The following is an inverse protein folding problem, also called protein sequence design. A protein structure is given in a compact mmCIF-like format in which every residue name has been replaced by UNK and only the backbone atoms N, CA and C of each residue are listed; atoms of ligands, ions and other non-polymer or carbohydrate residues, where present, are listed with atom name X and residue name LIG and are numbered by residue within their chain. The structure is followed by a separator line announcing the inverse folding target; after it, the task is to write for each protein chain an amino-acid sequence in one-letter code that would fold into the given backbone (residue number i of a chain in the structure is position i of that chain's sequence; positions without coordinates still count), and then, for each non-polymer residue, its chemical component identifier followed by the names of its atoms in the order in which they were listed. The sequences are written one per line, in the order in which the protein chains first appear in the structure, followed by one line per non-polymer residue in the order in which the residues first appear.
data_IF_014792497760
#
_entry.id   IF_014792497760
#
_cell.length_a   1.000
_cell.length_b   1.000
_cell.length_c   1.000
_cell.angle_alpha   90.00
_cell.angle_beta   90.00
_cell.angle_gamma   90.00
#
_symmetry.space_group_name_H-M   'P 1'
#
loop_
_entity.id
_entity.type
_entity.pdbx_description
1 polymer ?
#
# COMPACT_ATOMS: atom_id res chain seq x y z
N UNK A 1 47.02 -11.31 26.91
CA UNK A 1 47.07 -9.93 27.09
C UNK A 1 47.16 -9.04 25.53
N UNK A 2 45.82 -8.71 25.19
CA UNK A 2 45.30 -8.21 23.89
C UNK A 2 45.87 -8.86 22.25
N UNK A 3 45.20 -9.80 21.81
CA UNK A 3 44.72 -10.13 20.19
C UNK A 3 43.73 -8.60 20.11
N UNK A 4 44.62 -8.32 18.49
CA UNK A 4 43.80 -7.77 17.53
C UNK A 4 44.20 -7.78 16.48
N UNK A 5 43.96 -8.84 15.88
CA UNK A 5 43.54 -9.12 14.54
C UNK A 5 42.05 -8.43 13.71
N UNK A 6 42.35 -7.52 13.76
CA UNK A 6 41.09 -6.44 12.87
C UNK A 6 41.68 -6.74 11.40
N UNK A 7 41.49 -7.48 11.10
CA UNK A 7 41.53 -8.63 9.40
C UNK A 7 40.30 -7.81 8.51
N UNK A 8 40.97 -6.74 7.94
CA UNK A 8 40.08 -6.15 6.76
C UNK A 8 39.40 -6.78 5.73
N UNK A 9 38.10 -7.19 5.88
CA UNK A 9 37.71 -8.39 4.21
C UNK A 9 37.40 -7.43 3.24
N UNK A 10 38.43 -6.86 3.15
CA UNK A 10 37.73 -6.18 1.65
C UNK A 10 38.30 -7.43 0.66
N UNK A 11 37.25 -7.29 -0.25
CA UNK A 11 37.64 -8.13 -1.16
C UNK A 11 38.57 -7.97 -2.35
N UNK A 12 39.65 -8.71 -3.02
CA UNK A 12 41.12 -8.26 -3.85
C UNK A 12 40.19 -7.23 -4.99
N UNK A 13 39.43 -6.83 -5.67
CA UNK A 13 38.73 -5.51 -6.29
C UNK A 13 38.45 -4.22 -5.13
N UNK A 14 38.72 -4.46 -4.05
CA UNK A 14 38.09 -3.41 -3.49
C UNK A 14 39.59 -2.78 -3.38
N UNK A 15 40.30 -3.41 -2.89
CA UNK A 15 42.46 -3.45 -2.54
C UNK A 15 42.90 -2.48 -4.40
N UNK A 16 42.46 -3.24 -5.51
CA UNK A 16 42.91 -2.65 -6.75
C UNK A 16 42.21 -1.40 -6.89
N UNK A 17 40.83 -1.04 -6.68
CA UNK A 17 39.88 0.24 -6.75
C UNK A 17 40.61 1.11 -5.84
N UNK A 18 41.23 0.87 -4.42
CA UNK A 18 42.14 1.71 -3.86
C UNK A 18 43.34 2.17 -4.20
N UNK A 19 44.12 1.37 -4.64
CA UNK A 19 45.20 1.36 -4.95
C UNK A 19 45.50 2.45 -6.30
N UNK A 20 44.41 2.01 -7.43
CA UNK A 20 44.26 2.97 -8.79
C UNK A 20 43.56 4.68 -8.28
N UNK A 21 42.68 4.61 -7.29
CA UNK A 21 42.31 5.98 -6.68
C UNK A 21 43.29 6.49 -6.08
N UNK A 22 44.44 6.16 -5.40
CA UNK A 22 45.66 6.59 -4.83
C UNK A 22 46.21 7.03 -6.02
N UNK A 23 46.53 6.64 -7.00
CA UNK A 23 47.16 6.87 -8.04
C UNK A 23 46.60 7.55 -8.32
N UNK A 24 45.07 8.31 -8.64
CA UNK A 24 44.81 9.27 -9.56
C UNK A 24 44.67 10.42 -8.65
N UNK A 25 44.84 10.24 -7.56
CA UNK A 25 44.77 11.30 -6.58
C UNK A 25 46.30 12.41 -6.47
N UNK A 26 47.30 11.02 -6.31
CA UNK A 26 48.40 11.59 -6.45
C UNK A 26 48.77 12.46 -7.89
N UNK A 27 48.25 12.04 -8.71
CA UNK A 27 48.76 12.62 -9.98
C UNK A 27 47.83 13.71 -10.64
N UNK A 28 46.59 13.82 -10.06
CA UNK A 28 45.87 14.92 -10.31
C UNK A 28 45.09 15.50 -9.59
N UNK A 29 45.02 15.63 -8.21
CA UNK A 29 44.77 15.70 -7.17
C UNK A 29 43.52 15.34 -6.64
N UNK A 30 43.35 15.60 -5.16
CA UNK A 30 42.38 14.79 -4.60
C UNK A 30 40.94 15.66 -5.10
N UNK A 31 40.49 16.98 -5.47
CA UNK A 31 39.79 17.93 -5.97
C UNK A 31 39.12 17.43 -7.44
N UNK A 32 40.21 16.98 -8.24
CA UNK A 32 39.69 16.78 -9.93
C UNK A 32 39.77 15.26 -9.50
N UNK A 33 39.82 14.39 -8.78
CA UNK A 33 39.21 12.80 -9.18
C UNK A 33 38.11 12.87 -8.28
N UNK A 34 37.84 13.85 -7.11
CA UNK A 34 36.44 13.80 -6.92
C UNK A 34 35.39 14.30 -7.43
N UNK A 35 35.63 15.63 -8.09
CA UNK A 35 34.81 15.92 -9.49
C UNK A 35 34.58 15.13 -10.75
N UNK A 36 35.60 14.73 -11.28
CA UNK A 36 35.63 13.23 -12.19
C UNK A 36 34.39 12.49 -11.73
N UNK A 37 34.51 11.99 -10.17
CA UNK A 37 33.92 10.54 -10.05
C UNK A 37 32.54 10.98 -9.69
N UNK A 38 32.25 12.09 -8.94
CA UNK A 38 31.03 12.60 -9.11
C UNK A 38 30.79 12.91 -9.98
N UNK A 39 31.10 13.35 -10.87
CA UNK A 39 29.95 13.37 -12.81
C UNK A 39 29.88 12.38 -13.64
N UNK A 40 30.96 11.06 -13.26
CA UNK A 40 30.63 9.70 -13.74
C UNK A 40 29.98 9.17 -13.21
N UNK A 41 29.97 8.87 -11.82
CA UNK A 41 28.72 8.26 -11.06
C UNK A 41 27.75 9.17 -10.74
N UNK A 42 27.43 10.18 -11.27
CA UNK A 42 26.08 10.98 -11.08
C UNK A 42 24.95 10.31 -11.96
N UNK A 43 24.26 9.64 -11.47
CA UNK A 43 22.79 8.65 -11.63
C UNK A 43 22.33 9.71 -13.21
N UNK A 44 21.95 9.08 -14.08
CA UNK A 44 21.09 10.07 -15.27
C UNK A 44 20.08 10.35 -14.12
N UNK A 45 19.37 11.51 -14.08
CA UNK A 45 18.27 12.31 -12.88
C UNK A 45 17.12 10.95 -14.12
N UNK A 46 16.59 10.36 -13.12
CA UNK A 46 15.30 9.50 -14.21
C UNK A 46 14.01 10.55 -14.33
N UNK A 47 13.17 9.94 -15.22
CA UNK A 47 12.26 10.71 -15.92
C UNK A 47 11.36 11.18 -14.87
N UNK A 48 10.60 12.52 -14.45
CA UNK A 48 9.64 12.63 -13.74
C UNK A 48 8.64 11.57 -13.67
N UNK A 49 8.41 11.08 -12.55
CA UNK A 49 7.18 10.28 -12.18
C UNK A 49 5.75 10.88 -12.51
N UNK A 50 5.00 10.10 -13.64
CA UNK A 50 3.81 11.01 -14.44
C UNK A 50 2.45 10.06 -13.55
N UNK A 51 1.94 11.22 -13.03
CA UNK A 51 0.97 10.33 -12.29
C UNK A 51 -0.28 9.89 -12.27
N UNK A 52 0.12 8.86 -12.90
CA UNK A 52 -0.42 7.67 -13.70
C UNK A 52 -1.41 7.01 -12.77
N UNK A 53 -1.20 7.13 -11.23
CA UNK A 53 -2.33 6.12 -9.93
C UNK A 53 -3.62 7.06 -10.11
N UNK A 54 -3.52 8.16 -10.22
CA UNK A 54 -4.54 8.97 -9.75
C UNK A 54 -6.18 9.07 -10.90
N UNK A 55 -5.01 8.69 -11.99
CA UNK A 55 -5.86 8.20 -13.44
C UNK A 55 -6.34 6.67 -13.82
N UNK A 56 -5.33 6.30 -12.94
CA UNK A 56 -5.47 4.43 -12.58
C UNK A 56 -7.01 4.27 -11.27
N UNK A 57 -7.02 5.32 -10.60
CA UNK A 57 -8.10 4.72 -9.72
C UNK A 57 -9.43 4.27 -9.92
N UNK A 58 -9.87 4.52 -11.36
CA UNK A 58 -11.25 3.91 -11.28
C UNK A 58 -11.02 2.79 -11.64
N UNK A 59 -10.31 2.29 -12.40
CA UNK A 59 -9.80 0.25 -12.26
C UNK A 59 -9.81 -0.04 -10.85
N UNK A 60 -9.29 0.38 -10.39
CA UNK A 60 -8.35 0.38 -8.74
C UNK A 60 -9.73 -0.26 -7.77
N UNK A 61 -10.50 0.97 -7.83
CA UNK A 61 -11.74 1.17 -7.33
C UNK A 61 -13.05 -0.36 -7.65
N UNK A 62 -13.15 -0.25 -9.43
CA UNK A 62 -13.78 -1.25 -9.47
C UNK A 62 -13.30 -2.69 -9.39
N UNK A 63 -11.88 -3.16 -9.64
CA UNK A 63 -11.37 -3.94 -8.74
C UNK A 63 -11.03 -4.43 -7.23
N UNK A 64 -11.49 -3.56 -6.55
CA UNK A 64 -11.81 -3.82 -5.21
C UNK A 64 -13.16 -3.72 -4.83
N UNK A 65 -14.17 -3.44 -5.70
CA UNK A 65 -15.92 -3.88 -5.76
C UNK A 65 -15.67 -5.01 -5.74
N UNK A 66 -15.09 -6.03 -7.07
CA UNK A 66 -15.21 -7.00 -7.29
C UNK A 66 -14.68 -7.67 -6.11
N UNK A 67 -13.60 -7.40 -5.44
CA UNK A 67 -13.01 -7.89 -4.55
C UNK A 67 -13.71 -8.72 -3.49
N UNK A 68 -14.18 -7.07 -3.02
CA UNK A 68 -15.40 -7.40 -2.21
C UNK A 68 -16.80 -8.15 -2.35
N UNK A 69 -17.18 -8.15 -3.25
CA UNK A 69 -18.26 -9.61 -3.74
C UNK A 69 -18.07 -10.65 -4.04
N UNK A 70 -16.51 -10.77 -3.18
CA UNK A 70 -15.79 -12.25 -3.54
C UNK A 70 -15.80 -13.03 -5.43
N UNK A 71 -15.19 -11.76 -6.08
CA UNK A 71 -14.27 -12.47 -7.01
C UNK A 71 -13.13 -12.00 -7.50
N UNK A 72 -12.35 -12.49 -8.39
CA UNK A 72 -11.19 -12.40 -8.42
C UNK A 72 -10.84 -11.25 -9.89
N UNK A 73 -10.22 -10.21 -9.52
CA UNK A 73 -10.20 -8.97 -10.05
C UNK A 73 -9.11 -9.00 -11.60
N UNK A 74 -8.49 -10.04 -11.40
CA UNK A 74 -7.31 -10.51 -12.63
C UNK A 74 -8.23 -11.16 -13.57
N UNK A 75 -9.13 -12.26 -13.20
CA UNK A 75 -10.05 -12.93 -13.99
C UNK A 75 -10.75 -12.40 -14.61
N UNK A 76 -11.95 -11.26 -14.32
CA UNK A 76 -12.94 -10.30 -14.63
C UNK A 76 -11.58 -9.41 -15.93
N UNK A 77 -10.51 -8.85 -15.25
CA UNK A 77 -9.90 -8.05 -16.10
C UNK A 77 -8.37 -7.74 -16.13
N UNK A 78 -8.01 -8.50 -17.43
CA UNK A 78 -6.65 -8.67 -17.41
C UNK A 78 -5.73 -6.66 -17.43
N UNK A 79 -4.44 -7.64 -17.19
CA UNK A 79 -3.41 -5.86 -17.02
C UNK A 79 -3.47 -5.17 -18.51
N UNK A 80 -3.04 -5.87 -19.50
CA UNK A 80 -3.21 -5.88 -20.65
C UNK A 80 -4.13 -5.09 -21.33
N UNK A 81 -5.70 -5.31 -20.91
CA UNK A 81 -6.98 -4.23 -21.14
C UNK A 81 -6.86 -3.29 -20.20
N UNK A 82 -6.51 -3.10 -19.36
CA UNK A 82 -6.43 -2.04 -18.43
C UNK A 82 -5.25 -0.95 -18.97
N UNK A 83 -4.07 -1.67 -19.60
CA UNK A 83 -2.82 -1.00 -20.10
C UNK A 83 -3.30 -0.47 -21.54
N UNK A 84 -4.08 -0.90 -22.35
CA UNK A 84 -4.32 -0.94 -23.25
C UNK A 84 -5.65 0.07 -23.48
N UNK A 85 -6.79 0.35 -22.77
CA UNK A 85 -7.61 1.34 -22.68
C UNK A 85 -6.79 2.60 -21.81
N UNK A 86 -6.11 2.83 -21.05
CA UNK A 86 -5.27 3.34 -20.25
C UNK A 86 -4.86 4.43 -21.18
N UNK A 87 -3.92 3.69 -22.37
CA UNK A 87 -2.65 4.16 -23.23
C UNK A 87 -3.31 5.00 -24.74
N UNK A 88 -4.85 4.53 -25.08
CA UNK A 88 -5.50 5.32 -25.46
C UNK A 88 -6.05 6.25 -25.11
N UNK A 89 -6.69 6.12 -23.56
CA UNK A 89 -7.52 7.87 -23.03
C UNK A 89 -6.33 8.64 -23.20
N UNK A 90 -5.08 8.36 -22.64
CA UNK A 90 -3.72 9.66 -21.88
C UNK A 90 -2.30 8.93 -22.24
N UNK A 91 -2.14 9.16 -23.75
CA UNK A 91 -0.99 8.86 -24.57
C UNK A 91 -0.12 9.76 -24.15
N UNK A 92 0.84 9.20 -23.16
CA UNK A 92 2.06 10.44 -23.19
C UNK A 92 3.13 10.34 -24.17
N UNK A 93 4.52 9.98 -24.16
CA UNK A 93 5.38 10.35 -25.37
C UNK A 93 4.62 9.29 -26.48
N UNK A 94 4.33 8.24 -26.24
CA UNK A 94 3.91 7.46 -27.25
C UNK A 94 2.32 6.27 -27.07
N UNK A 95 1.68 5.97 -27.68
CA UNK A 95 0.61 5.23 -27.11
C UNK A 95 1.41 3.29 -26.30
N UNK A 96 2.07 2.76 -27.28
CA UNK A 96 3.30 1.58 -26.89
C UNK A 96 3.95 2.08 -25.78
N UNK A 97 4.94 3.24 -25.75
CA UNK A 97 5.41 3.50 -24.71
C UNK A 97 4.77 3.67 -22.89
N UNK A 98 3.30 4.92 -23.09
CA UNK A 98 2.55 4.18 -22.28
C UNK A 98 2.17 2.76 -21.61
N UNK A 99 1.39 1.91 -23.06
CA UNK A 99 0.84 0.61 -22.68
C UNK A 99 1.84 -0.06 -21.66
N UNK A 100 3.64 0.00 -22.00
CA UNK A 100 4.35 -0.66 -21.29
C UNK A 100 4.69 0.03 -19.52
N UNK A 101 4.59 0.88 -19.57
CA UNK A 101 4.96 1.41 -18.37
C UNK A 101 3.88 1.35 -17.46
N UNK A 102 2.67 0.94 -17.81
CA UNK A 102 0.71 0.89 -17.41
C UNK A 102 1.27 -0.43 -16.90
N UNK A 103 1.33 -1.22 -17.71
CA UNK A 103 1.93 -2.68 -17.58
C UNK A 103 2.48 -2.86 -16.47
N UNK A 104 3.99 -2.23 -16.38
CA UNK A 104 4.94 -2.96 -15.13
C UNK A 104 4.45 -2.14 -14.03
N UNK A 105 3.52 -1.01 -14.14
CA UNK A 105 2.85 -0.58 -12.66
C UNK A 105 2.04 -1.93 -12.37
N UNK A 106 0.86 -1.95 -13.07
CA UNK A 106 -0.03 -3.02 -12.49
C UNK A 106 0.34 -4.13 -12.28
N UNK A 107 1.53 -5.05 -13.09
CA UNK A 107 1.77 -6.11 -12.70
C UNK A 107 2.87 -6.38 -11.10
N UNK A 108 3.30 -4.90 -10.91
CA UNK A 108 3.96 -4.79 -8.85
C UNK A 108 2.75 -4.51 -8.39
N UNK A 109 1.86 -3.72 -8.45
CA UNK A 109 1.25 -3.03 -7.55
C UNK A 109 -0.22 -3.02 -7.98
N UNK A 110 -1.11 -4.02 -8.57
CA UNK A 110 -2.25 -3.57 -8.83
C UNK A 110 -2.78 -4.22 -7.61
N UNK A 111 -2.62 -5.50 -7.10
CA UNK A 111 -3.32 -6.18 -5.95
C UNK A 111 -3.13 -5.54 -4.96
N UNK A 112 -1.88 -4.95 -4.21
CA UNK A 112 -1.97 -4.10 -3.16
C UNK A 112 -2.90 -2.99 -2.99
N UNK A 113 -2.81 -2.54 -4.54
CA UNK A 113 -4.02 -0.84 -4.70
C UNK A 113 -5.20 -1.36 -4.29
N UNK A 114 -5.49 -2.04 -5.66
CA UNK A 114 -6.98 -2.91 -4.77
C UNK A 114 -7.67 -3.33 -3.64
N UNK A 115 -6.46 -4.25 -3.05
CA UNK A 115 -6.76 -4.43 -1.43
C UNK A 115 -6.30 -3.35 -0.42
N UNK A 116 -5.99 -2.12 -0.32
CA UNK A 116 -5.67 -1.39 -0.06
C UNK A 116 -7.18 -0.04 0.23
N UNK A 117 -7.82 0.00 -1.47
CA UNK A 117 -8.90 0.54 -1.82
C UNK A 117 -10.47 -0.24 -0.90
N UNK A 118 -10.19 -1.76 -1.07
CA UNK A 118 -11.01 -2.20 -0.40
C UNK A 118 -10.83 -2.06 1.34
N UNK A 119 -10.00 -2.00 1.69
CA UNK A 119 -10.11 -1.81 3.29
C UNK A 119 -10.23 -0.59 3.67
N UNK A 120 -9.82 0.57 2.80
CA UNK A 120 -10.36 1.81 3.08
C UNK A 120 -11.93 2.21 3.01
N UNK A 121 -12.94 1.29 1.68
CA UNK A 121 -14.01 1.66 1.58
C UNK A 121 -14.61 0.36 2.72
N UNK A 122 -14.59 -1.05 3.14
CA UNK A 122 -15.11 -1.53 3.60
C UNK A 122 -15.41 -0.34 5.35
N UNK A 123 -14.30 0.47 5.49
CA UNK A 123 -14.45 0.96 6.91
C UNK A 123 -16.12 1.68 7.04
N UNK A 124 -16.20 2.16 5.91
CA UNK A 124 -17.87 2.92 5.94
C UNK A 124 -18.87 2.70 4.91
N UNK A 125 -18.80 1.66 4.23
CA UNK A 125 -19.65 1.44 2.64
C UNK A 125 -19.46 -0.30 2.99
N UNK A 126 -19.14 -0.98 3.63
CA UNK A 126 -19.10 -2.46 3.65
C UNK A 126 -19.62 -2.54 4.84
N UNK A 127 -20.24 -4.35 5.10
CA UNK A 127 -20.45 -4.73 6.23
C UNK A 127 -18.90 -5.07 7.16
N UNK A 128 -18.84 -4.14 8.41
CA UNK A 128 -17.55 -4.76 9.47
C UNK A 128 -16.68 -6.36 9.14
N UNK A 129 -17.40 -7.05 8.69
CA UNK A 129 -16.60 -8.34 8.68
C UNK A 129 -15.60 -8.60 7.58
N UNK A 130 -16.29 -7.22 6.45
CA UNK A 130 -15.05 -7.20 5.02
C UNK A 130 -13.98 -6.15 5.13
N UNK A 131 -14.24 -5.25 6.51
CA UNK A 131 -13.17 -4.44 6.89
C UNK A 131 -12.12 -5.27 7.43
N UNK A 132 -11.98 -6.39 8.50
CA UNK A 132 -11.24 -7.41 8.85
C UNK A 132 -10.35 -8.33 7.81
N UNK A 133 -11.41 -8.49 6.91
CA UNK A 133 -10.97 -9.33 5.66
C UNK A 133 -10.34 -8.73 4.75
N UNK A 134 -10.51 -7.34 4.81
CA UNK A 134 -9.60 -6.60 3.63
C UNK A 134 -8.26 -6.93 4.20
N UNK A 135 -8.44 -6.34 5.48
CA UNK A 135 -6.87 -5.69 6.34
C UNK A 135 -6.55 -6.85 6.21
N UNK A 136 -6.63 -7.92 6.36
CA UNK A 136 -5.81 -9.38 6.93
C UNK A 136 -5.11 -9.91 5.43
N UNK A 137 -6.31 -9.90 3.90
CA UNK A 137 -5.51 -10.19 2.87
C UNK A 137 -4.60 -9.00 2.44
N UNK A 138 -4.41 -8.09 2.79
CA UNK A 138 -3.72 -6.79 2.27
C UNK A 138 -2.57 -7.26 2.94
N UNK A 139 -2.50 -7.91 4.72
CA UNK A 139 -1.00 -8.09 5.24
C UNK A 139 -0.98 -9.27 4.82
N UNK A 140 -1.33 -9.72 4.41
CA UNK A 140 -0.73 -11.53 3.49
C UNK A 140 -0.58 -11.43 2.64
N UNK A 141 -0.28 -10.43 1.59
CA UNK A 141 0.22 -9.94 0.35
C UNK A 141 1.06 -9.24 0.35
N UNK A 142 1.06 -8.40 1.09
CA UNK A 142 2.46 -7.64 1.62
C UNK A 142 3.03 -7.15 3.35
N UNK A 143 3.67 -7.61 3.62
CA UNK A 143 3.86 -7.76 5.25
C UNK A 143 4.07 -6.27 5.89
N UNK A 144 4.76 -5.41 4.38
CA UNK A 144 4.80 -4.18 4.63
C UNK A 144 3.81 -3.20 5.80
N UNK A 145 2.67 -3.67 5.05
CA UNK A 145 1.33 -3.02 5.30
C UNK A 145 1.11 -3.86 6.93
N UNK A 146 1.35 -4.94 7.71
CA UNK A 146 1.32 -5.17 9.06
C UNK A 146 1.09 -3.89 9.85
N UNK A 147 2.15 -2.70 10.15
CA UNK A 147 2.05 -1.83 11.03
C UNK A 147 0.88 -0.57 10.82
N UNK A 148 0.78 -0.80 9.19
CA UNK A 148 0.02 0.13 9.44
C UNK A 148 -1.49 -0.24 9.55
N UNK A 149 -2.13 -1.38 9.15
CA UNK A 149 -3.46 -2.32 9.02
C UNK A 149 -3.09 -2.66 10.68
N UNK A 150 -2.67 -3.90 11.43
CA UNK A 150 -2.62 -3.88 13.14
C UNK A 150 -3.11 -3.02 13.65
N UNK A 151 -2.91 -2.11 13.85
CA UNK A 151 -2.82 -0.48 15.25
C UNK A 151 -4.74 -0.41 14.88
N UNK A 152 -4.84 0.18 13.17
CA UNK A 152 -6.42 0.47 13.35
C UNK A 152 -7.33 -0.63 13.50
N UNK A 153 -6.56 -2.05 13.26
CA UNK A 153 -7.83 -2.98 13.56
C UNK A 153 -8.14 -3.98 14.85
N UNK A 154 -6.92 -3.77 15.41
CA UNK A 154 -7.31 -3.68 17.06
C UNK A 154 -8.11 -2.73 17.38
N UNK A 155 -7.45 -1.27 17.50
CA UNK A 155 -8.78 -0.23 17.95
C UNK A 155 -9.85 -0.51 17.36
N UNK A 156 -10.49 -1.21 16.07
CA UNK A 156 -11.71 -1.85 15.81
C UNK A 156 -12.51 -2.98 16.81
N UNK A 157 -11.16 -3.66 16.78
CA UNK A 157 -11.92 -5.21 17.77
C UNK A 157 -12.10 -4.45 18.46
N UNK A 158 -11.14 -3.85 19.54
CA UNK A 158 -11.58 -3.41 20.80
C UNK A 158 -13.25 -2.40 20.70
N UNK A 159 -13.38 -1.70 19.83
CA UNK A 159 -14.59 -1.12 19.64
C UNK A 159 -15.98 -1.82 19.47
N UNK A 160 -15.64 -3.19 18.92
CA UNK A 160 -16.68 -4.06 18.57
C UNK A 160 -17.09 -4.91 19.49
N UNK A 161 -16.08 -5.64 20.55
CA UNK A 161 -16.30 -6.13 21.66
C UNK A 161 -16.90 -4.66 23.12
N UNK A 162 -16.72 -3.57 22.93
CA UNK A 162 -17.22 -2.72 23.78
C UNK A 162 -18.63 -2.47 23.18
N UNK A 163 -19.25 -2.75 21.73
CA UNK A 163 -20.48 -2.86 21.39
C UNK A 163 -21.24 -4.38 22.13
N UNK A 164 -20.40 -5.09 22.06
CA UNK A 164 -20.93 -6.13 21.79
C UNK A 164 -21.60 -6.50 23.70
N UNK A 165 -20.50 -6.17 24.50
CA UNK A 165 -20.98 -5.82 25.80
C UNK A 165 -22.39 -4.81 25.96
N UNK A 166 -22.41 -3.91 25.19
CA UNK A 166 -23.26 -2.33 25.77
C UNK A 166 -24.43 -3.26 25.28
N UNK A 167 -24.65 -3.53 23.41
CA UNK A 167 -25.77 -3.95 23.11
C UNK A 167 -25.98 -4.95 22.21
N UNK A 168 -25.43 -6.12 22.51
CA UNK A 168 -25.26 -7.41 21.81
C UNK A 168 -24.82 -7.52 20.34
N UNK A 169 -25.10 -8.31 19.59
CA UNK A 169 -24.44 -8.59 18.59
C UNK A 169 -24.64 -7.63 17.46
N UNK A 170 -23.59 -7.00 16.68
CA UNK A 170 -23.96 -6.41 15.60
C UNK A 170 -24.25 -6.61 14.62
N UNK A 171 -25.46 -6.15 13.99
CA UNK A 171 -26.31 -6.49 12.74
C UNK A 171 -24.65 -6.78 11.66
N UNK A 172 -25.52 -7.54 10.89
CA UNK A 172 -24.20 -8.33 9.99
C UNK A 172 -24.19 -7.10 8.89
N UNK A 173 -24.98 -5.93 8.17
CA UNK A 173 -24.95 -5.20 7.48
C UNK A 173 -24.30 -3.77 7.90
N UNK A 174 -24.01 -3.64 9.66
CA UNK A 174 -23.52 -2.72 10.06
C UNK A 174 -21.60 -2.34 9.74
N UNK A 175 -21.52 -1.39 9.34
CA UNK A 175 -19.95 -0.77 9.32
C UNK A 175 -19.55 -0.73 10.25
N UNK A 176 -18.05 -1.10 10.39
CA UNK A 176 -17.47 -0.73 11.71
C UNK A 176 -17.17 0.43 12.07
N UNK A 177 -17.25 1.56 11.42
CA UNK A 177 -17.39 3.03 11.72
C UNK A 177 -18.67 3.29 11.81
N UNK A 178 -19.50 2.38 12.02
CA UNK A 178 -20.88 2.73 13.00
C UNK A 178 -20.52 1.76 14.13
N UNK A 179 -20.17 0.76 14.32
CA UNK A 179 -19.94 -0.19 15.65
C UNK A 179 -19.11 1.18 16.35
N UNK A 180 -17.60 1.57 15.58
CA UNK A 180 -17.03 2.57 16.42
C UNK A 180 -17.69 3.79 16.90
N UNK A 181 -18.83 4.35 16.25
CA UNK A 181 -19.04 5.85 16.54
C UNK A 181 -20.25 4.94 18.04
N UNK A 182 -20.82 3.76 17.90
CA UNK A 182 -22.00 3.71 19.12
C UNK A 182 -21.25 2.87 19.97
N UNK A 183 -20.29 2.21 20.26
CA UNK A 183 -19.55 1.98 20.98
C UNK A 183 -18.89 2.68 22.22
N UNK A 184 -18.44 4.12 21.50
CA UNK A 184 -18.04 5.25 22.45
C UNK A 184 -19.02 5.82 23.01
N UNK A 185 -20.58 5.77 23.03
CA UNK A 185 -21.23 6.47 23.39
C UNK A 185 -21.61 5.73 24.56
N UNK A 186 -22.23 6.71 25.77
CA UNK A 186 -22.52 5.99 27.60
C UNK A 186 -24.62 5.30 26.64
N UNK A 187 -25.08 4.21 27.32
CA UNK A 187 -26.05 3.39 26.52
C UNK A 187 -27.34 4.43 26.33
N UNK A 188 -27.60 5.84 27.47
CA UNK A 188 -28.57 5.92 27.81
C UNK A 188 -28.76 7.61 26.86
N UNK A 189 -27.41 7.52 25.67
CA UNK A 189 -27.67 8.68 24.77
C UNK A 189 -27.72 7.72 23.50
N UNK A 190 -27.97 6.65 23.37
CA UNK A 190 -28.58 6.80 21.99
C UNK A 190 -30.19 6.51 21.50
N UNK A 191 -30.49 7.59 20.61
CA UNK A 191 -31.94 7.72 20.74
C UNK A 191 -32.81 6.30 20.77
N UNK A 192 -33.78 6.04 21.57
CA UNK A 192 -34.38 4.80 21.44
C UNK A 192 -35.11 4.02 20.33
N UNK A 193 -35.45 4.85 19.16
CA UNK A 193 -35.69 4.74 18.03
C UNK A 193 -34.19 3.89 17.61
N UNK A 194 -32.80 4.52 17.47
CA UNK A 194 -31.95 3.80 16.53
C UNK A 194 -32.36 2.50 17.58
N UNK A 195 -31.89 2.76 18.71
CA UNK A 195 -31.48 1.28 19.18
C UNK A 195 -32.66 -0.10 19.28
N UNK A 196 -33.91 0.45 18.89
CA UNK A 196 -34.89 0.03 18.55
C UNK A 196 -34.97 -1.01 16.67
N UNK A 197 -34.77 -0.08 16.34
CA UNK A 197 -33.91 -0.60 14.37
C UNK A 197 -32.78 -1.31 14.38
N UNK A 198 -31.71 -1.29 15.57
CA UNK A 198 -30.68 -2.18 15.57
C UNK A 198 -30.97 -3.20 16.01
N UNK A 199 -32.28 -3.44 17.20
CA UNK A 199 -32.89 -5.13 17.67
C UNK A 199 -33.83 -5.44 17.01
N UNK A 200 -33.97 -5.07 15.77
CA UNK A 200 -35.32 -5.42 14.70
C UNK A 200 -36.82 -5.45 15.44
N UNK A 201 -36.63 -4.14 16.31
CA UNK A 201 -37.93 -4.52 17.36
C UNK A 201 -38.68 -2.74 16.71
N UNK A 202 -39.58 -2.91 16.19
CA UNK A 202 -40.64 -2.04 16.17
C UNK A 202 -40.63 -0.38 16.80
N UNK A 203 -40.60 0.85 16.61
CA UNK A 203 -40.17 1.68 16.92
C UNK A 203 -41.83 2.58 17.94
#
# INVERSE_FOLDING_TARGET
MTNLQGASGASPEQLLVEAELQALIKRHGKAAVRCAATKLCKGRVGRKVEPDWPLLAPYVQADADAWLDGKIPEELRKNNAIAEDFAEKYPGQSRASTHRRIMGKLAKHRVTSYLSAAWKKSENYRPHADYFRAGEALIAHDNRFQNLVSYPAETKKGALARYRDKLGEPPAEMTIAEIAKLAGRHPTAIPMARLLSVLGLPA
#
